data_IF_958146703781
#
_entry.id   IF_958146703781
#
_cell.length_a   1.000
_cell.length_b   1.000
_cell.length_c   1.000
_cell.angle_alpha   90.00
_cell.angle_beta   90.00
_cell.angle_gamma   90.00
#
_symmetry.space_group_name_H-M   'P 1'
#
loop_
_entity.id
_entity.type
_entity.pdbx_description
1 polymer ?
#
# COMPACT_ATOMS: atom_id res chain seq x y z
N UNK A 1 5.17 -7.09 10.06
CA UNK A 1 3.83 -6.37 9.73
C UNK A 1 2.52 -7.73 9.99
N UNK A 2 1.42 -7.66 10.51
CA UNK A 2 0.25 -8.16 10.68
C UNK A 2 -0.55 -8.16 10.35
N UNK A 3 -1.40 -9.43 9.93
CA UNK A 3 -2.87 -9.26 9.37
C UNK A 3 -3.80 -7.99 10.00
N UNK A 4 -3.88 -8.04 11.00
CA UNK A 4 -4.36 -6.66 11.98
C UNK A 4 -4.44 -5.39 11.03
N UNK A 5 -2.99 -4.72 10.78
CA UNK A 5 -2.08 -3.90 10.24
C UNK A 5 -2.82 -3.72 8.54
N UNK A 6 -2.53 -5.10 7.58
CA UNK A 6 -3.06 -5.08 6.46
C UNK A 6 -4.62 -4.50 6.54
N UNK A 7 -5.90 -4.89 7.47
CA UNK A 7 -6.80 -4.87 7.37
C UNK A 7 -6.66 -3.20 7.91
N UNK A 8 -6.54 -2.72 8.90
CA UNK A 8 -6.41 -1.32 9.21
C UNK A 8 -6.04 -0.47 8.38
N UNK A 9 -5.16 -0.83 7.39
CA UNK A 9 -4.49 -0.16 6.27
C UNK A 9 -5.95 0.11 4.87
N UNK A 10 -6.34 -1.16 4.79
CA UNK A 10 -6.85 -1.25 3.80
C UNK A 10 -8.50 -0.52 3.78
N UNK A 11 -8.58 -0.30 5.15
CA UNK A 11 -10.01 0.30 5.70
C UNK A 11 -9.84 1.79 5.19
N UNK A 12 -8.70 2.10 5.98
CA UNK A 12 -8.57 3.81 5.88
C UNK A 12 -7.96 3.88 4.36
N UNK A 13 -7.78 3.07 3.84
CA UNK A 13 -7.42 3.34 2.09
C UNK A 13 -9.39 3.31 1.39
N UNK A 14 -9.74 2.55 1.96
CA UNK A 14 -11.59 2.30 1.46
C UNK A 14 -12.03 3.37 1.88
N UNK A 15 -12.07 4.36 3.37
CA UNK A 15 -12.20 5.38 3.62
C UNK A 15 -12.58 6.67 2.68
N UNK A 16 -11.20 6.18 2.10
CA UNK A 16 -10.16 7.73 1.30
C UNK A 16 -10.98 7.50 -0.45
N UNK A 17 -11.87 6.46 -0.15
CA UNK A 17 -11.71 6.17 -1.59
C UNK A 17 -10.97 5.46 -2.67
N UNK A 18 -9.68 5.05 -2.02
CA UNK A 18 -8.60 4.81 -3.14
C UNK A 18 -8.82 3.36 -3.28
N UNK A 19 -9.18 2.17 -2.51
CA UNK A 19 -9.84 1.18 -2.39
C UNK A 19 -11.50 0.53 -2.26
N UNK A 20 -12.15 0.09 -3.46
CA UNK A 20 -13.54 -0.77 -2.88
C UNK A 20 -13.57 -2.02 -2.48
N UNK A 21 -14.33 -2.53 -1.77
CA UNK A 21 -14.53 -3.73 -1.24
C UNK A 21 -15.66 -4.89 -1.77
N UNK A 22 -15.78 -5.74 -1.39
CA UNK A 22 -16.73 -6.64 -1.78
C UNK A 22 -16.06 -8.19 -1.01
N UNK A 23 -17.90 -8.82 -0.59
CA UNK A 23 -17.79 -9.86 0.54
C UNK A 23 -17.77 -10.63 -0.77
N UNK A 24 -16.86 -11.57 -0.90
CA UNK A 24 -17.32 -12.89 -2.00
C UNK A 24 -17.95 -14.06 -1.31
N UNK A 25 -18.15 -14.75 -1.61
CA UNK A 25 -19.11 -16.05 -1.65
C UNK A 25 -18.53 -16.76 -0.29
N UNK A 26 -19.23 -17.43 0.34
CA UNK A 26 -19.02 -18.40 1.30
C UNK A 26 -18.47 -19.39 1.05
N UNK A 27 -17.13 -19.55 1.13
CA UNK A 27 -16.27 -21.23 0.74
C UNK A 27 -16.49 -21.77 1.84
N UNK A 28 -16.71 -23.18 2.02
CA UNK A 28 -17.03 -24.46 2.74
C UNK A 28 -15.87 -24.39 3.62
N UNK A 29 -14.74 -24.40 2.91
CA UNK A 29 -13.12 -24.29 3.02
C UNK A 29 -12.60 -23.16 4.21
N UNK A 30 -13.68 -22.40 5.03
CA UNK A 30 -13.24 -21.66 6.03
C UNK A 30 -13.73 -21.70 7.03
N UNK A 31 -14.77 -22.65 7.18
CA UNK A 31 -15.44 -22.85 8.48
C UNK A 31 -16.77 -21.45 8.09
N UNK A 32 -17.32 -21.62 7.24
CA UNK A 32 -18.11 -19.93 6.49
C UNK A 32 -18.11 -18.53 6.82
N UNK A 33 -16.59 -18.55 6.93
CA UNK A 33 -16.27 -16.88 7.41
C UNK A 33 -15.78 -16.14 6.03
N UNK A 34 -16.54 -15.35 4.78
CA UNK A 34 -16.41 -14.78 3.76
C UNK A 34 -15.14 -14.19 4.03
N UNK A 35 -14.12 -13.88 2.68
CA UNK A 35 -13.38 -13.63 2.16
C UNK A 35 -14.04 -11.86 1.69
N UNK A 36 -13.47 -10.66 2.20
CA UNK A 36 -13.28 -9.74 1.86
C UNK A 36 -12.52 -9.20 0.29
N UNK A 37 -12.56 -9.21 -0.45
CA UNK A 37 -11.96 -8.68 -1.92
C UNK A 37 -11.81 -7.18 -2.04
N UNK A 38 -10.60 -6.29 -2.09
CA UNK A 38 -10.50 -5.59 -2.37
C UNK A 38 -9.82 -5.28 -3.66
N UNK A 39 -10.78 -4.12 -4.44
CA UNK A 39 -9.91 -3.79 -5.72
C UNK A 39 -9.62 -1.93 -5.97
N UNK A 40 -8.42 -1.65 -6.52
CA UNK A 40 -8.28 -0.63 -6.48
C UNK A 40 -9.28 0.40 -7.60
N UNK A 41 -9.38 1.96 -6.80
CA UNK A 41 -10.58 2.77 -8.02
C UNK A 41 -9.76 3.35 -8.88
N UNK A 42 -10.38 4.20 -9.73
CA UNK A 42 -9.36 5.04 -10.75
C UNK A 42 -9.35 6.29 -9.48
N UNK A 43 -9.65 6.38 -8.61
CA UNK A 43 -8.86 7.63 -8.42
C UNK A 43 -7.70 7.03 -7.21
N UNK A 44 -7.84 5.75 -6.38
CA UNK A 44 -6.40 4.88 -6.21
C UNK A 44 -5.52 4.76 -6.90
N UNK A 45 -5.81 4.64 -8.31
CA UNK A 45 -4.51 4.13 -9.26
C UNK A 45 -3.96 5.58 -9.82
N UNK A 46 -4.72 6.63 -9.82
CA UNK A 46 -4.05 7.97 -10.12
C UNK A 46 -3.11 8.70 -8.76
N UNK A 47 -4.35 8.36 -7.40
CA UNK A 47 -3.04 8.82 -6.62
C UNK A 47 -1.88 7.75 -6.32
N UNK A 48 -1.88 6.48 -6.73
CA UNK A 48 -0.76 5.67 -7.00
C UNK A 48 0.15 6.21 -8.02
N UNK A 49 0.23 6.75 -8.69
CA UNK A 49 0.63 7.38 -9.57
C UNK A 49 1.53 8.57 -9.05
N UNK A 50 0.18 9.52 -8.85
CA UNK A 50 1.01 10.68 -7.92
C UNK A 50 1.93 10.55 -7.00
N UNK A 51 1.67 9.76 -6.03
CA UNK A 51 2.54 9.34 -5.30
C UNK A 51 4.65 8.58 -5.37
N UNK A 52 4.22 8.11 -6.69
CA UNK A 52 5.37 7.14 -7.62
C UNK A 52 5.76 8.80 -7.62
N UNK A 53 5.41 9.52 -8.32
CA UNK A 53 6.25 10.36 -8.77
C UNK A 53 6.73 11.63 -7.67
N UNK A 54 6.00 11.84 -6.72
CA UNK A 54 6.57 12.78 -5.47
C UNK A 54 7.64 12.36 -4.96
N UNK A 55 8.16 10.66 -4.81
CA UNK A 55 9.06 9.75 -4.25
C UNK A 55 9.79 10.16 -5.48
N UNK A 56 10.02 9.62 -6.28
CA UNK A 56 11.04 9.89 -7.25
C UNK A 56 11.80 11.45 -7.62
N UNK A 57 10.51 12.45 -7.36
CA UNK A 57 11.13 13.38 -7.17
C UNK A 57 12.10 13.59 -6.08
N UNK A 58 11.53 13.92 -4.87
CA UNK A 58 12.25 13.64 -3.83
C UNK A 58 13.67 12.80 -4.13
N UNK A 59 13.77 11.61 -4.44
CA UNK A 59 14.89 10.79 -4.81
C UNK A 59 16.12 11.38 -5.53
N UNK A 60 15.62 11.87 -6.32
CA UNK A 60 16.33 12.94 -7.28
C UNK A 60 17.04 14.27 -6.79
N UNK A 61 16.42 14.38 -6.11
CA UNK A 61 16.85 15.38 -4.82
C UNK A 61 17.95 15.51 -3.93
N UNK A 62 18.14 14.01 -3.49
CA UNK A 62 19.42 13.76 -2.36
C UNK A 62 20.45 13.83 -3.00
N UNK A 63 21.39 14.92 -2.56
CA UNK A 63 22.90 14.74 -2.70
C UNK A 63 23.38 13.52 -2.62
N UNK A 64 24.40 13.57 -3.67
CA UNK A 64 25.40 12.49 -3.85
C UNK A 64 26.15 12.18 -2.44
N UNK A 65 26.27 13.44 -1.48
CA UNK A 65 27.11 13.41 -0.19
C UNK A 65 26.10 13.00 0.78
N UNK A 66 25.13 13.08 0.61
CA UNK A 66 24.04 12.61 1.66
C UNK A 66 23.91 11.18 1.61
N UNK A 67 24.27 10.30 1.01
CA UNK A 67 24.27 8.77 0.86
C UNK A 67 25.58 8.55 1.20
N UNK A 68 26.40 9.24 0.95
CA UNK A 68 27.94 8.18 1.61
C UNK A 68 27.75 7.88 2.85
N UNK A 69 27.48 6.49 2.95
CA UNK A 69 28.00 5.53 4.02
C UNK A 69 29.06 5.25 3.73
N UNK A 70 29.84 5.74 5.20
CA UNK A 70 30.97 5.43 5.45
C UNK A 70 31.44 3.81 5.54
N UNK A 71 31.73 3.12 4.36
CA UNK A 71 31.68 1.71 4.68
C UNK A 71 33.13 1.23 5.12
N UNK A 72 33.96 1.36 6.29
CA UNK A 72 34.97 1.44 6.53
C UNK A 72 34.79 1.43 8.09
N UNK A 73 34.96 0.71 8.31
CA UNK A 73 36.65 -0.56 9.07
C UNK A 73 36.05 -1.81 9.10
N UNK A 74 37.19 -2.39 8.55
CA UNK A 74 37.83 -3.58 9.23
C UNK A 74 38.02 -4.29 10.50
#
# INVERSE_FOLDING_TARGET
>A
MTLSTVHASLNRLEDKGMVASQMGESTGKRGGKRKKYFTITAFGAKTLADVREQREAIWQMIPDTALQVKLGHA
#
